data_IF_497103838996
#
_entry.id   IF_497103838996
#
_cell.length_a   1.000
_cell.length_b   1.000
_cell.length_c   1.000
_cell.angle_alpha   90.00
_cell.angle_beta   90.00
_cell.angle_gamma   90.00
#
_symmetry.space_group_name_H-M   'P 1'
#
loop_
_entity.id
_entity.type
_entity.pdbx_description
1 polymer ?
#
# COMPACT_ATOMS: atom_id res chain seq x y z
N UNK A 1 1.09 6.98 10.63
CA UNK A 1 0.62 7.57 12.19
C UNK A 1 -0.03 9.34 12.34
N UNK A 2 1.04 10.36 10.96
CA UNK A 2 0.26 11.32 10.84
C UNK A 2 -0.69 11.84 10.71
N UNK A 3 -1.70 11.53 9.94
CA UNK A 3 -3.37 11.58 9.57
C UNK A 3 -3.69 11.26 10.83
N UNK A 4 -3.44 10.37 11.29
CA UNK A 4 -4.05 9.76 12.84
C UNK A 4 -3.85 11.28 14.23
N UNK A 5 -2.70 11.49 13.94
CA UNK A 5 -1.87 12.50 14.64
C UNK A 5 -2.92 13.36 14.78
N UNK A 6 -2.88 14.19 13.50
CA UNK A 6 -3.72 15.24 13.06
C UNK A 6 -5.60 15.47 13.21
N UNK A 7 -5.92 14.50 13.24
CA UNK A 7 -7.43 14.08 13.41
C UNK A 7 -7.65 13.87 14.50
N UNK A 8 -6.71 13.59 15.59
CA UNK A 8 -6.94 13.73 17.09
C UNK A 8 -6.53 15.29 17.65
N UNK A 9 -5.93 16.01 16.88
CA UNK A 9 -5.38 17.46 17.30
C UNK A 9 -6.35 18.14 16.53
N UNK A 10 -6.76 18.21 15.79
CA UNK A 10 -7.20 19.25 14.45
C UNK A 10 -8.69 18.77 14.39
N UNK A 11 -9.34 17.50 14.29
CA UNK A 11 -10.53 16.87 13.59
C UNK A 11 -11.56 17.15 14.88
N UNK A 12 -12.48 16.73 14.22
CA UNK A 12 -13.84 17.53 14.59
C UNK A 12 -14.72 15.98 15.11
N UNK A 13 -15.02 15.91 16.38
CA UNK A 13 -15.70 15.33 17.46
C UNK A 13 -16.70 14.83 16.25
N UNK A 14 -17.34 13.41 16.20
CA UNK A 14 -18.72 12.66 14.95
C UNK A 14 -18.26 12.89 13.92
N UNK A 15 -17.43 13.16 13.55
CA UNK A 15 -17.01 13.17 11.99
C UNK A 15 -16.32 11.91 11.46
N UNK A 16 -16.65 11.27 10.27
CA UNK A 16 -15.97 10.49 9.97
C UNK A 16 -14.78 11.17 8.79
N UNK A 17 -13.37 10.07 8.50
CA UNK A 17 -12.48 11.07 7.72
C UNK A 17 -11.78 9.70 7.15
N UNK A 18 -12.17 9.87 5.34
CA UNK A 18 -11.19 8.92 5.13
C UNK A 18 -9.54 8.91 4.98
N UNK A 19 -8.83 7.90 4.76
CA UNK A 19 -7.44 8.34 5.33
C UNK A 19 -7.14 7.57 4.05
N UNK A 20 -6.29 8.01 2.99
CA UNK A 20 -5.66 7.41 1.82
C UNK A 20 -4.69 8.18 0.97
N UNK A 21 -4.32 8.08 -0.05
CA UNK A 21 -3.29 8.55 -1.27
C UNK A 21 -4.28 9.61 -2.45
N UNK A 22 -5.83 9.27 -2.00
CA UNK A 22 -6.49 9.53 -3.35
C UNK A 22 -6.06 8.99 -5.01
N UNK A 23 -4.99 8.53 -5.02
CA UNK A 23 -4.46 8.03 -6.19
C UNK A 23 -4.75 6.34 -6.15
N UNK A 24 -4.90 5.55 -7.50
CA UNK A 24 -5.42 4.38 -7.03
C UNK A 24 -4.13 3.62 -7.96
N UNK A 25 -3.73 1.99 -7.69
CA UNK A 25 -3.00 1.61 -8.59
C UNK A 25 -3.70 -0.09 -9.02
N UNK A 26 -3.33 -0.21 -10.62
CA UNK A 26 -3.39 -1.40 -10.49
C UNK A 26 -3.09 -2.69 -10.01
N UNK A 27 -3.59 -3.72 -9.49
CA UNK A 27 -2.65 -5.06 -9.37
C UNK A 27 -1.54 -5.58 -10.14
N UNK A 28 -1.69 -5.30 -11.47
CA UNK A 28 -0.77 -5.33 -12.23
C UNK A 28 0.81 -4.86 -12.05
N UNK A 29 0.42 -3.32 -11.92
CA UNK A 29 1.35 -1.90 -11.87
C UNK A 29 1.98 -2.03 -10.80
N UNK A 30 1.58 -2.89 -9.46
CA UNK A 30 1.87 -2.73 -8.44
C UNK A 30 3.11 -4.09 -8.43
N UNK A 31 2.42 -5.41 -9.62
CA UNK A 31 3.20 -6.63 -9.51
C UNK A 31 4.63 -6.22 -10.33
N UNK A 32 4.33 -5.89 -11.34
CA UNK A 32 5.07 -5.27 -11.96
C UNK A 32 6.42 -4.50 -11.38
N UNK A 33 6.08 -3.78 -10.65
CA UNK A 33 6.94 -2.76 -9.95
C UNK A 33 7.77 -3.67 -9.17
N UNK A 34 6.93 -4.40 -8.26
CA UNK A 34 7.63 -5.44 -7.25
C UNK A 34 9.19 -6.14 -7.74
N UNK A 35 8.29 -6.75 -9.44
CA UNK A 35 9.02 -7.80 -10.05
C UNK A 35 10.42 -7.09 -10.57
N UNK A 36 10.13 -5.96 -11.13
CA UNK A 36 11.34 -5.16 -11.69
C UNK A 36 12.27 -4.77 -10.57
N UNK A 37 12.06 -5.16 -9.21
CA UNK A 37 12.99 -5.06 -8.11
C UNK A 37 13.45 -6.01 -7.62
N UNK A 38 13.24 -7.30 -8.66
CA UNK A 38 13.54 -8.53 -8.32
C UNK A 38 15.09 -8.81 -8.60
N UNK A 39 15.50 -9.09 -8.29
CA UNK A 39 17.28 -10.10 -8.53
C UNK A 39 17.35 -11.26 -9.47
N UNK A 40 16.33 -11.62 -9.92
CA UNK A 40 15.92 -13.01 -10.32
C UNK A 40 15.02 -12.77 -11.61
N UNK A 41 14.53 -13.46 -13.01
CA UNK A 41 13.58 -13.50 -13.67
C UNK A 41 12.13 -14.40 -12.43
N UNK A 42 10.95 -13.40 -13.18
CA UNK A 42 9.75 -13.87 -12.32
C UNK A 42 9.32 -14.59 -13.43
N UNK A 43 8.21 -15.68 -13.14
CA UNK A 43 7.29 -16.01 -14.47
C UNK A 43 5.73 -15.50 -13.84
N UNK A 44 5.09 -14.69 -14.37
CA UNK A 44 3.59 -14.46 -13.87
C UNK A 44 2.57 -15.44 -14.32
N UNK A 45 1.77 -16.06 -13.53
CA UNK A 45 0.65 -16.53 -13.99
C UNK A 45 -0.83 -16.48 -13.66
N UNK A 46 -1.95 -16.30 -13.92
CA UNK A 46 -2.83 -15.91 -13.31
C UNK A 46 -3.67 -17.49 -12.59
N UNK A 47 -3.97 -17.74 -11.64
CA UNK A 47 -4.58 -18.16 -10.99
C UNK A 47 -5.96 -18.23 -10.75
N UNK A 48 -6.59 -18.76 -11.79
CA UNK A 48 -8.26 -19.13 -11.52
C UNK A 48 -9.06 -18.95 -10.23
N UNK A 49 -8.51 -19.89 -9.18
CA UNK A 49 -9.00 -20.14 -8.04
C UNK A 49 -9.21 -18.99 -7.22
N UNK A 50 -8.02 -17.83 -7.34
CA UNK A 50 -7.46 -16.69 -6.49
C UNK A 50 -8.24 -15.20 -7.20
N UNK A 51 -8.77 -15.47 -8.41
CA UNK A 51 -9.96 -14.67 -8.79
C UNK A 51 -11.50 -14.29 -7.85
N UNK A 52 -11.26 -13.27 -7.46
CA UNK A 52 -12.75 -12.86 -6.81
C UNK A 52 -13.93 -12.56 -8.12
N UNK A 53 -15.05 -13.54 -7.76
CA UNK A 53 -16.59 -13.07 -8.64
C UNK A 53 -16.78 -11.56 -8.67
N UNK A 54 -16.74 -11.36 -7.88
CA UNK A 54 -17.41 -9.65 -8.21
C UNK A 54 -16.30 -8.43 -7.37
N UNK A 55 -14.91 -8.33 -8.39
CA UNK A 55 -14.13 -7.19 -7.40
C UNK A 55 -14.92 -6.28 -8.01
N UNK A 56 -14.54 -5.00 -6.89
CA UNK A 56 -14.99 -3.65 -7.44
C UNK A 56 -13.45 -3.44 -8.25
N UNK A 57 -13.76 -2.77 -9.73
CA UNK A 57 -13.27 -2.61 -10.70
C UNK A 57 -11.75 -1.45 -10.36
N UNK A 58 -12.44 -0.51 -9.95
CA UNK A 58 -11.79 0.52 -9.01
C UNK A 58 -12.45 1.21 -7.91
N UNK A 59 -11.45 1.22 -6.79
CA UNK A 59 -11.92 2.11 -5.36
C UNK A 59 -10.70 2.60 -5.30
N UNK A 60 -10.88 4.23 -5.01
CA UNK A 60 -10.43 5.42 -4.70
C UNK A 60 -10.19 5.75 -3.21
N UNK A 61 -10.18 6.47 -2.70
CA UNK A 61 -10.10 6.81 -1.37
C UNK A 61 -10.26 8.86 -1.48
N UNK A 62 -11.22 8.92 -1.13
CA UNK A 62 -11.82 10.09 -1.32
C UNK A 62 -11.62 11.04 -0.08
N UNK A 63 -10.25 11.21 0.20
CA UNK A 63 -9.23 12.00 1.34
C UNK A 63 -9.82 13.65 1.51
N UNK A 64 -10.69 14.12 0.93
CA UNK A 64 -10.68 15.81 0.72
C UNK A 64 -11.27 16.65 2.02
N UNK A 65 -11.71 15.64 2.84
CA UNK A 65 -12.36 15.80 3.86
C UNK A 65 -11.04 16.32 4.88
N UNK A 66 -10.69 15.23 5.15
CA UNK A 66 -8.92 15.04 5.88
C UNK A 66 -8.43 16.33 5.30
N UNK A 67 -7.66 16.66 3.80
CA UNK A 67 -7.38 17.36 3.38
C UNK A 67 -7.73 18.81 4.07
N UNK A 68 -8.49 18.92 4.03
CA UNK A 68 -9.94 20.46 3.98
C UNK A 68 -8.97 20.83 5.58
N UNK A 69 -9.53 19.57 6.41
CA UNK A 69 -9.72 19.98 7.85
C UNK A 69 -8.26 19.99 8.44
N UNK A 70 -7.19 19.37 8.08
CA UNK A 70 -5.63 19.23 8.61
C UNK A 70 -4.60 19.85 7.78
N UNK A 71 -4.51 19.80 5.88
CA UNK A 71 -3.64 19.70 5.55
C UNK A 71 -3.16 19.14 5.10
N UNK A 72 -3.40 17.85 5.53
CA UNK A 72 -2.36 16.35 5.28
C UNK A 72 -2.17 15.98 3.99
N UNK A 73 -1.38 15.33 3.55
CA UNK A 73 -1.57 14.57 2.63
C UNK A 73 -0.26 13.81 2.64
N UNK A 74 -0.16 12.13 1.72
CA UNK A 74 1.13 11.09 2.15
C UNK A 74 1.88 12.08 1.54
N UNK A 75 2.93 11.63 1.82
CA UNK A 75 4.81 11.89 1.66
C UNK A 75 5.37 10.93 1.36
N UNK A 76 5.11 9.83 1.33
CA UNK A 76 5.66 8.51 1.06
C UNK A 76 5.27 7.94 -0.38
N UNK A 77 5.65 7.63 -1.70
CA UNK A 77 5.43 7.03 -2.76
C UNK A 77 4.99 5.62 -2.55
N UNK A 78 3.85 5.24 -3.58
CA UNK A 78 3.76 4.29 -3.73
C UNK A 78 5.02 3.30 -4.24
N UNK A 79 5.75 3.50 -4.93
CA UNK A 79 7.21 2.83 -5.47
C UNK A 79 7.96 2.79 -3.93
N UNK A 80 8.18 3.86 -3.06
CA UNK A 80 9.28 3.80 -2.28
C UNK A 80 8.62 3.17 -0.89
N UNK A 81 7.28 2.35 -1.21
CA UNK A 81 6.52 1.85 -0.28
C UNK A 81 6.73 0.37 -0.16
N UNK A 82 6.77 -0.01 -1.31
CA UNK A 82 6.67 -1.02 -2.14
C UNK A 82 8.09 -1.47 -1.76
N UNK A 83 9.25 -0.95 -2.11
CA UNK A 83 10.64 -1.01 -1.97
C UNK A 83 10.68 -1.62 -0.52
N UNK A 84 9.91 -0.47 0.69
CA UNK A 84 10.13 -0.75 2.13
C UNK A 84 9.53 -2.44 2.57
N UNK A 85 8.98 -2.91 2.08
CA UNK A 85 7.85 -3.79 1.72
C UNK A 85 8.93 -4.84 1.51
N UNK A 86 9.65 -4.42 0.47
CA UNK A 86 10.45 -5.89 -0.20
C UNK A 86 11.68 -5.68 0.52
N UNK A 87 11.88 -4.80 1.33
CA UNK A 87 13.24 -4.63 1.81
C UNK A 87 12.97 -5.59 3.36
N UNK A 88 12.08 -5.11 4.03
CA UNK A 88 11.61 -5.27 5.11
C UNK A 88 11.68 -7.02 5.09
N UNK A 89 10.91 -8.08 4.39
CA UNK A 89 10.97 -9.29 3.91
C UNK A 89 12.38 -9.78 3.39
N UNK A 90 13.15 -9.48 2.95
CA UNK A 90 14.76 -9.62 2.68
C UNK A 90 15.37 -9.66 3.88
N UNK A 91 15.30 -8.73 4.75
CA UNK A 91 15.62 -9.32 6.15
C UNK A 91 15.40 -10.12 6.76
N UNK A 92 14.31 -9.98 6.92
CA UNK A 92 13.17 -11.25 7.82
C UNK A 92 14.02 -12.27 7.14
N UNK A 93 13.66 -12.64 6.35
CA UNK A 93 14.34 -14.06 5.20
C UNK A 93 16.04 -14.53 5.40
N UNK A 94 16.44 -13.58 5.57
CA UNK A 94 18.21 -13.30 5.94
C UNK A 94 18.28 -13.82 7.10
N UNK A 95 17.62 -13.48 7.85
CA UNK A 95 18.05 -13.77 9.36
C UNK A 95 17.38 -15.19 10.13
N UNK A 96 16.43 -15.56 9.24
CA UNK A 96 15.64 -16.88 9.43
C UNK A 96 16.44 -17.58 8.36
N UNK A 97 17.62 -17.32 7.91
CA UNK A 97 18.11 -18.37 6.97
C UNK A 97 19.40 -19.32 7.90
N UNK A 98 19.48 -19.55 9.45
CA UNK A 98 20.02 -20.26 10.60
C UNK A 98 19.61 -21.17 10.56
N UNK A 99 17.86 -21.78 10.50
CA UNK A 99 17.46 -23.00 10.58
C UNK A 99 16.21 -23.27 9.48
N UNK A 100 17.43 -24.61 8.36
CA UNK A 100 16.54 -25.25 8.00
C UNK A 100 15.75 -25.60 6.57
N UNK A 101 15.86 -25.14 5.67
CA UNK A 101 15.60 -26.51 4.54
C UNK A 101 16.76 -27.01 4.03
#
# INVERSE_FOLDING_TARGET
MRAYHLLITQGKAGEVYNIGSGQAHSIQELLDTLVSMSRVPITVEVDPERLRPADVPLIVCDSTRLRQCTGWQPIISFEQSLRDVLYYWRMQIGQSGGKGF
#
